data_IF_849710364796
#
_entry.id   IF_849710364796
#
_cell.length_a   1.000
_cell.length_b   1.000
_cell.length_c   1.000
_cell.angle_alpha   90.00
_cell.angle_beta   90.00
_cell.angle_gamma   90.00
#
_symmetry.space_group_name_H-M   'P 1'
#
loop_
_entity.id
_entity.type
_entity.pdbx_description
1 polymer ?
#
# COMPACT_ATOMS: atom_id res chain seq x y z
N UNK A 1 3.17 -37.09 17.59
CA UNK A 1 3.78 -36.22 16.66
C UNK A 1 3.62 -36.07 15.00
N UNK A 2 4.43 -36.69 14.32
CA UNK A 2 4.23 -36.65 13.04
C UNK A 2 2.91 -36.59 12.24
N UNK A 3 2.29 -37.43 12.82
CA UNK A 3 0.43 -37.02 12.16
C UNK A 3 -0.05 -36.37 12.44
N UNK A 4 0.43 -35.33 13.45
CA UNK A 4 -0.05 -33.45 13.75
C UNK A 4 -0.29 -32.56 13.01
N UNK A 5 1.19 -32.78 12.76
CA UNK A 5 2.19 -32.19 12.15
C UNK A 5 1.62 -31.93 10.30
N UNK A 6 1.32 -32.91 9.80
CA UNK A 6 0.61 -33.66 8.69
C UNK A 6 -0.65 -32.97 8.30
N UNK A 7 -1.33 -33.22 9.17
CA UNK A 7 -3.04 -32.34 9.79
C UNK A 7 -2.67 -31.53 9.38
N UNK A 8 -1.93 -30.40 10.39
CA UNK A 8 -1.92 -28.54 10.51
C UNK A 8 -1.49 -27.99 9.39
N UNK A 9 -0.14 -28.59 8.49
CA UNK A 9 0.07 -28.07 7.27
C UNK A 9 -0.97 -28.70 5.99
N UNK A 10 -1.82 -29.67 5.92
CA UNK A 10 -3.23 -29.66 5.31
C UNK A 10 -4.39 -28.51 5.48
N UNK A 11 -4.39 -27.90 6.95
CA UNK A 11 -5.32 -26.99 7.24
C UNK A 11 -4.76 -25.55 6.42
N UNK A 12 -3.65 -25.47 6.37
CA UNK A 12 -3.08 -24.10 6.23
C UNK A 12 -3.08 -24.02 4.40
N UNK A 13 -3.33 -25.19 3.33
CA UNK A 13 -3.31 -24.92 2.28
C UNK A 13 -4.96 -24.55 2.07
N UNK A 14 -6.10 -24.82 2.82
CA UNK A 14 -7.30 -24.51 2.18
C UNK A 14 -8.04 -22.94 2.36
N UNK A 15 -7.13 -22.09 3.33
CA UNK A 15 -7.27 -20.88 3.56
C UNK A 15 -6.95 -19.78 2.68
N UNK A 16 -6.00 -20.09 1.88
CA UNK A 16 -5.61 -19.39 0.76
C UNK A 16 -6.48 -18.85 -0.46
N UNK A 17 -7.49 -20.20 -0.50
CA UNK A 17 -8.41 -19.99 -1.89
C UNK A 17 -9.78 -18.77 -1.61
N UNK A 18 -10.42 -18.18 -0.32
CA UNK A 18 -11.32 -17.53 -0.36
C UNK A 18 -10.79 -16.01 -0.34
N UNK A 19 -10.27 -15.93 -1.28
CA UNK A 19 -9.99 -14.25 -1.87
C UNK A 19 -11.10 -13.51 -3.00
N UNK A 20 -11.63 -14.30 -3.31
CA UNK A 20 -12.36 -13.88 -4.89
C UNK A 20 -13.87 -14.28 -4.42
N UNK A 21 -14.42 -13.63 -3.65
CA UNK A 21 -16.44 -13.30 -3.36
C UNK A 21 -16.50 -11.91 -3.78
N UNK A 22 -15.84 -11.16 -3.74
CA UNK A 22 -16.33 -9.62 -4.33
C UNK A 22 -15.95 -9.26 -5.68
N UNK A 23 -16.17 -10.14 -6.86
CA UNK A 23 -15.94 -9.36 -8.01
C UNK A 23 -17.25 -9.32 -8.80
N UNK A 24 -18.13 -8.22 -8.41
CA UNK A 24 -19.35 -7.78 -9.03
C UNK A 24 -18.64 -7.63 -10.74
N UNK A 25 -19.19 -8.47 -10.57
CA UNK A 25 -19.32 -8.90 -12.44
C UNK A 25 -20.37 -8.23 -12.82
N UNK A 26 -20.02 -7.07 -13.20
CA UNK A 26 -20.92 -5.92 -13.99
C UNK A 26 -21.45 -6.58 -15.36
N UNK A 27 -22.43 -7.39 -15.73
CA UNK A 27 -22.59 -7.78 -17.02
C UNK A 27 -23.22 -6.39 -18.07
N UNK A 28 -22.09 -5.61 -18.70
CA UNK A 28 -22.60 -4.77 -19.89
C UNK A 28 -23.58 -4.73 -20.60
N UNK A 29 -24.42 -3.57 -19.72
CA UNK A 29 -25.80 -4.07 -21.43
C UNK A 29 -24.71 -3.65 -22.30
N UNK A 30 -25.75 -4.64 -23.34
CA UNK A 30 -25.85 -4.78 -24.88
C UNK A 30 -25.33 -3.12 -25.78
N UNK A 31 -24.67 -2.70 -26.51
CA UNK A 31 -24.42 -1.37 -27.15
C UNK A 31 -25.44 -1.12 -27.84
N UNK A 32 -25.75 -0.51 -27.39
CA UNK A 32 -27.14 0.75 -28.32
C UNK A 32 -26.62 1.10 -29.30
N UNK A 33 -27.06 0.96 -30.58
CA UNK A 33 -26.35 1.29 -31.71
C UNK A 33 -26.71 2.81 -32.04
N UNK A 34 -25.26 3.31 -31.58
CA UNK A 34 -24.98 4.76 -32.14
C UNK A 34 -25.12 5.61 -30.82
N UNK A 35 -24.25 6.45 -30.54
CA UNK A 35 -24.23 7.58 -29.38
C UNK A 35 -24.58 8.63 -30.61
N UNK A 36 -25.82 9.44 -29.81
CA UNK A 36 -26.08 10.54 -30.37
C UNK A 36 -25.79 11.22 -29.03
N UNK A 37 -25.39 12.65 -29.67
CA UNK A 37 -25.78 13.87 -28.85
C UNK A 37 -26.32 15.02 -29.52
N UNK A 38 -27.56 14.68 -28.31
CA UNK A 38 -28.38 16.30 -28.53
C UNK A 38 -28.48 17.64 -28.21
N UNK A 39 -28.05 18.39 -28.80
CA UNK A 39 -27.94 20.04 -28.04
C UNK A 39 -29.53 20.82 -27.99
N UNK A 40 -29.74 20.84 -26.82
CA UNK A 40 -31.13 21.04 -26.01
C UNK A 40 -30.79 23.01 -26.19
N UNK A 41 -31.30 23.86 -26.52
CA UNK A 41 -31.00 25.37 -25.78
C UNK A 41 -29.37 25.80 -25.60
N UNK A 42 -28.69 25.57 -26.43
CA UNK A 42 -27.35 25.81 -26.48
C UNK A 42 -26.53 24.59 -25.38
N UNK A 43 -27.50 23.57 -24.56
CA UNK A 43 -26.57 22.99 -23.91
C UNK A 43 -26.63 21.29 -24.55
N UNK A 44 -25.78 20.88 -24.27
CA UNK A 44 -25.29 19.48 -24.93
C UNK A 44 -25.75 18.69 -23.70
N UNK A 45 -26.57 17.87 -23.63
CA UNK A 45 -27.07 16.53 -23.14
C UNK A 45 -26.47 14.93 -23.62
N UNK A 46 -25.16 15.26 -23.06
CA UNK A 46 -24.80 14.09 -23.51
C UNK A 46 -25.04 12.51 -22.65
N UNK A 47 -25.43 11.54 -23.56
CA UNK A 47 -26.15 10.03 -23.01
C UNK A 47 -25.16 9.35 -22.25
N UNK A 48 -25.56 9.35 -21.08
CA UNK A 48 -24.88 8.56 -19.87
C UNK A 48 -24.35 7.27 -20.27
N UNK A 49 -25.27 6.67 -21.15
CA UNK A 49 -24.73 5.63 -21.70
C UNK A 49 -23.88 5.04 -22.26
N UNK A 50 -23.15 6.40 -23.27
CA UNK A 50 -22.21 6.22 -24.33
C UNK A 50 -21.32 6.22 -23.44
N UNK A 51 -21.39 7.60 -22.77
CA UNK A 51 -19.77 7.92 -21.75
C UNK A 51 -19.76 6.61 -21.01
N UNK A 52 -20.68 6.21 -20.62
CA UNK A 52 -20.14 4.92 -19.99
C UNK A 52 -19.25 3.62 -21.16
N UNK A 53 -20.24 3.82 -21.78
CA UNK A 53 -19.37 2.54 -22.57
C UNK A 53 -18.04 3.27 -23.77
N UNK A 54 -17.79 4.48 -23.60
CA UNK A 54 -16.51 4.85 -23.82
C UNK A 54 -15.46 4.77 -22.74
N UNK A 55 -15.83 4.65 -21.23
CA UNK A 55 -14.91 3.87 -19.93
C UNK A 55 -14.87 2.71 -19.76
N UNK A 56 -15.82 2.01 -20.75
CA UNK A 56 -15.37 0.44 -20.62
C UNK A 56 -13.78 0.09 -20.84
N UNK A 57 -12.93 -0.26 -19.92
CA UNK A 57 -11.90 -0.53 -20.51
C UNK A 57 -11.35 -1.78 -21.74
N UNK A 58 -10.69 -1.76 -22.94
CA UNK A 58 -10.85 -2.61 -24.07
C UNK A 58 -11.24 -3.63 -23.83
N UNK A 59 -11.48 -4.89 -24.37
CA UNK A 59 -12.23 -5.71 -24.10
C UNK A 59 -10.67 -6.74 -24.01
N UNK A 60 -10.08 -6.08 -24.92
CA UNK A 60 -8.24 -6.79 -25.03
C UNK A 60 -7.63 -6.46 -23.85
N UNK A 61 -7.97 -5.76 -22.93
CA UNK A 61 -7.26 -5.62 -21.53
C UNK A 61 -7.31 -6.43 -20.63
N UNK A 62 -8.86 -7.66 -20.86
CA UNK A 62 -8.48 -8.42 -19.40
C UNK A 62 -7.61 -9.29 -19.78
N UNK A 63 -7.09 -9.49 -20.46
CA UNK A 63 -5.58 -10.71 -20.79
C UNK A 63 -4.55 -9.57 -20.41
N UNK A 64 -4.71 -7.99 -20.03
CA UNK A 64 -3.44 -7.05 -19.90
C UNK A 64 -2.73 -8.03 -18.46
N UNK A 65 -1.53 -7.96 -18.19
CA UNK A 65 -0.92 -7.90 -16.64
C UNK A 65 -1.53 -6.67 -16.04
N UNK A 66 -1.67 -6.98 -14.57
CA UNK A 66 -2.63 -5.37 -14.01
C UNK A 66 -1.38 -4.18 -14.37
N UNK A 67 -2.15 -3.12 -14.54
CA UNK A 67 -1.66 -1.79 -14.91
C UNK A 67 -0.40 -1.84 -13.57
N UNK A 68 0.81 -1.42 -13.83
CA UNK A 68 2.03 -0.67 -12.88
C UNK A 68 0.81 0.18 -12.01
N UNK A 69 1.10 0.20 -11.27
CA UNK A 69 0.57 1.05 -10.37
C UNK A 69 0.90 2.42 -10.06
N UNK A 70 -0.27 3.18 -9.94
CA UNK A 70 -0.39 4.79 -10.58
C UNK A 70 0.44 5.34 -9.44
N UNK A 71 1.20 6.16 -9.85
CA UNK A 71 2.38 6.78 -9.51
C UNK A 71 2.27 7.13 -8.10
N UNK A 72 1.01 7.51 -7.81
CA UNK A 72 0.19 7.93 -6.77
C UNK A 72 0.58 6.14 -4.96
N UNK A 73 -0.20 5.26 -5.97
CA UNK A 73 0.08 3.56 -5.70
C UNK A 73 1.22 3.41 -5.42
N UNK A 74 2.10 3.04 -6.06
CA UNK A 74 3.56 2.85 -6.40
C UNK A 74 4.60 3.87 -5.00
N UNK A 75 4.05 4.84 -4.85
CA UNK A 75 4.30 5.97 -3.39
C UNK A 75 3.72 5.44 -1.94
N UNK A 76 3.04 4.69 -1.92
CA UNK A 76 2.34 4.14 -0.88
C UNK A 76 3.06 2.86 -0.52
N UNK A 77 3.39 2.48 -1.53
CA UNK A 77 4.54 1.09 -0.89
C UNK A 77 5.98 1.37 -0.84
N UNK A 78 6.18 2.88 -1.05
CA UNK A 78 7.66 3.07 -0.90
C UNK A 78 7.92 2.94 0.69
N UNK A 79 8.81 2.56 1.29
CA UNK A 79 9.46 2.16 2.82
C UNK A 79 9.64 4.21 3.05
N UNK A 80 9.28 4.12 4.19
CA UNK A 80 9.28 5.35 4.96
C UNK A 80 10.63 6.20 4.72
N UNK A 81 11.73 4.89 4.13
CA UNK A 81 12.97 6.03 4.84
C UNK A 81 13.66 6.79 3.42
N UNK A 82 12.76 6.47 2.66
CA UNK A 82 13.03 6.62 0.96
C UNK A 82 12.16 7.64 0.30
N UNK A 83 11.12 7.88 1.48
CA UNK A 83 10.16 9.19 1.61
C UNK A 83 10.55 10.28 2.49
N UNK A 84 11.59 9.84 2.97
CA UNK A 84 12.16 11.08 3.69
C UNK A 84 10.94 11.54 4.81
N UNK A 85 9.76 10.49 4.88
CA UNK A 85 9.17 10.58 6.20
C UNK A 85 9.23 10.12 7.38
N UNK A 86 8.51 9.55 8.57
CA UNK A 86 9.04 9.49 9.44
C UNK A 86 8.97 7.89 9.24
N UNK A 87 10.34 7.83 10.11
CA UNK A 87 10.43 6.38 10.21
C UNK A 87 10.99 6.19 11.81
N UNK A 88 9.99 4.73 12.05
CA UNK A 88 10.16 4.52 13.64
C UNK A 88 11.66 3.85 14.37
N UNK A 89 12.02 3.14 13.29
CA UNK A 89 13.33 2.35 13.64
C UNK A 89 14.60 3.47 13.57
N UNK A 90 14.41 4.70 12.60
CA UNK A 90 15.15 5.40 12.37
C UNK A 90 15.76 6.32 13.84
N UNK A 91 14.03 6.31 14.27
CA UNK A 91 14.07 7.31 15.67
C UNK A 91 14.51 6.11 16.76
N UNK A 92 13.94 5.34 16.84
CA UNK A 92 15.00 4.40 17.80
C UNK A 92 16.56 4.48 17.97
N UNK A 93 16.69 4.63 16.77
CA UNK A 93 18.58 4.64 16.94
C UNK A 93 18.81 5.92 17.27
N UNK A 94 18.04 6.64 16.94
CA UNK A 94 18.83 7.96 17.40
C UNK A 94 18.18 8.81 18.87
N UNK A 95 17.21 7.83 19.22
CA UNK A 95 17.15 8.12 20.88
C UNK A 95 17.92 7.58 21.75
N UNK A 96 17.84 6.24 21.15
CA UNK A 96 18.39 5.30 22.54
C UNK A 96 17.55 4.34 23.54
N UNK A 97 18.48 4.57 24.53
CA UNK A 97 17.52 3.90 25.44
C UNK A 97 16.39 5.51 26.00
N UNK A 98 16.65 6.34 25.57
CA UNK A 98 15.14 7.12 25.66
C UNK A 98 14.05 7.08 24.88
N UNK A 99 13.97 6.37 23.60
CA UNK A 99 12.64 6.61 22.91
C UNK A 99 11.39 5.86 23.86
N UNK A 100 10.95 6.79 23.54
CA UNK A 100 9.37 6.76 24.52
C UNK A 100 9.66 6.80 25.32
N UNK A 101 10.55 7.54 26.46
CA UNK A 101 10.96 8.48 27.68
C UNK A 101 11.20 9.49 27.90
N UNK A 102 11.70 10.26 26.77
CA UNK A 102 12.59 11.23 26.91
C UNK A 102 12.00 12.28 25.06
N UNK A 103 11.85 13.80 25.04
CA UNK A 103 12.24 14.39 23.85
C UNK A 103 13.47 14.64 23.32
N UNK A 104 14.60 13.90 24.71
CA UNK A 104 16.11 14.42 24.23
C UNK A 104 16.79 12.88 24.13
N UNK A 105 17.78 12.91 22.88
CA UNK A 105 18.50 11.37 23.33
C UNK A 105 19.41 11.21 23.94
N UNK A 106 19.96 9.58 24.35
CA UNK A 106 20.50 9.22 25.50
C UNK A 106 21.84 10.06 25.24
N UNK A 107 22.46 10.94 26.13
CA UNK A 107 23.59 11.21 26.45
C UNK A 107 24.70 10.23 27.14
N UNK A 108 25.46 9.77 26.70
CA UNK A 108 26.41 9.25 27.87
C UNK A 108 26.77 10.36 28.71
N UNK A 109 27.37 9.85 29.85
CA UNK A 109 27.90 10.77 31.21
C UNK A 109 29.00 11.23 30.93
N UNK A 110 29.13 12.14 30.90
CA UNK A 110 30.76 12.77 30.53
C UNK A 110 31.61 12.06 31.41
N UNK A 111 32.82 11.43 30.65
CA UNK A 111 33.77 10.84 31.29
C UNK A 111 34.31 11.63 32.89
N UNK A 112 34.62 10.57 33.91
CA UNK A 112 35.33 11.56 34.74
C UNK A 112 36.65 12.38 34.41
N UNK A 113 36.88 12.80 34.69
CA UNK A 113 38.21 13.30 34.39
C UNK A 113 39.34 13.16 34.43
N UNK A 114 40.09 12.98 33.74
CA UNK A 114 41.26 11.73 33.69
C UNK A 114 42.19 12.86 34.20
N UNK A 115 42.51 12.15 35.67
CA UNK A 115 43.61 13.14 36.05
C UNK A 115 45.03 12.66 35.81
N UNK A 116 45.88 13.69 35.43
CA UNK A 116 47.18 13.17 35.28
C UNK A 116 47.82 12.37 36.05
N UNK A 117 47.87 12.42 37.75
CA UNK A 117 48.85 12.01 38.60
C UNK A 117 47.63 11.03 39.56
N UNK A 118 46.50 10.28 38.97
CA UNK A 118 46.11 9.26 39.64
C UNK A 118 46.37 7.68 38.37
N UNK A 119 46.48 6.76 38.91
CA UNK A 119 46.22 5.83 37.45
C UNK A 119 45.24 5.47 37.30
N UNK A 120 44.52 4.66 35.94
CA UNK A 120 43.01 4.82 36.22
C UNK A 120 42.55 2.94 37.09
N UNK A 121 41.48 3.37 37.69
CA UNK A 121 40.81 2.49 38.44
C UNK A 121 40.45 1.66 37.73
#
# INVERSE_FOLDING_TARGET
MARLLSLLLLACATLAAQADEHTVVVQAAAPEKGCVEVEVNGQRAQSMSCLSEKLLPDSNTVNRPPPTLSGAEAVMQRPSNQLGLYNRAALEHRMGNAFGKSVTPQRPPAPAPASPLLPPR
#
